data_IF_145421411234
#
_entry.id   IF_145421411234
#
_cell.length_a   1.000
_cell.length_b   1.000
_cell.length_c   1.000
_cell.angle_alpha   90.00
_cell.angle_beta   90.00
_cell.angle_gamma   90.00
#
_symmetry.space_group_name_H-M   'P 1'
#
loop_
_entity.id
_entity.type
_entity.pdbx_description
1 polymer ?
#
# COMPACT_ATOMS: atom_id res chain seq x y z
N UNK A 1 -25.39 22.82 -18.61
CA UNK A 1 -24.36 23.20 -17.66
C UNK A 1 -24.26 21.42 -17.31
N UNK A 2 -23.21 20.44 -16.90
CA UNK A 2 -23.10 19.62 -16.35
C UNK A 2 -22.41 20.39 -14.52
N UNK A 3 -22.69 20.85 -13.67
CA UNK A 3 -22.35 20.79 -12.12
C UNK A 3 -21.19 20.06 -11.90
N UNK A 4 -20.50 20.83 -11.83
CA UNK A 4 -19.13 20.84 -11.16
C UNK A 4 -19.25 19.64 -9.74
N UNK A 5 -19.01 18.45 -9.99
CA UNK A 5 -19.13 17.68 -8.99
C UNK A 5 -18.22 17.83 -8.02
N UNK A 6 -18.76 18.15 -6.50
CA UNK A 6 -17.56 18.47 -5.26
C UNK A 6 -17.33 17.09 -4.50
N UNK A 7 -16.38 17.68 -3.76
CA UNK A 7 -16.16 16.39 -2.86
C UNK A 7 -16.85 16.38 -1.59
N UNK A 8 -18.15 16.02 -1.43
CA UNK A 8 -18.79 15.82 -0.56
C UNK A 8 -18.44 14.92 0.81
N UNK A 9 -18.51 15.04 1.37
CA UNK A 9 -18.91 13.37 2.56
C UNK A 9 -19.54 12.50 1.92
N UNK A 10 -20.65 12.90 1.53
CA UNK A 10 -21.23 11.46 0.67
C UNK A 10 -20.74 10.73 0.01
N UNK A 11 -20.09 11.75 -1.29
CA UNK A 11 -19.45 11.30 -2.30
C UNK A 11 -18.24 10.39 -1.63
N UNK A 12 -17.36 11.19 -0.58
CA UNK A 12 -16.12 10.46 -0.42
C UNK A 12 -16.67 9.37 0.74
N UNK A 13 -17.48 9.37 1.18
CA UNK A 13 -18.21 7.68 1.81
C UNK A 13 -18.62 6.74 0.64
N UNK A 14 -19.39 6.96 -0.40
CA UNK A 14 -19.62 6.17 -1.28
C UNK A 14 -18.76 5.54 -2.15
N UNK A 15 -17.37 7.03 -2.57
CA UNK A 15 -16.20 6.18 -2.81
C UNK A 15 -15.49 4.97 -1.70
N UNK A 16 -15.34 5.42 -0.90
CA UNK A 16 -14.89 4.56 0.17
C UNK A 16 -15.44 3.37 0.36
N UNK A 17 -16.37 3.27 0.35
CA UNK A 17 -17.39 2.28 0.80
C UNK A 17 -17.48 0.94 -0.62
N UNK A 18 -17.41 1.60 -1.72
CA UNK A 18 -17.22 0.56 -3.15
C UNK A 18 -15.88 0.40 -3.11
N UNK A 19 -14.72 0.98 -2.97
CA UNK A 19 -13.70 0.20 -3.21
C UNK A 19 -13.08 -0.70 -1.74
N UNK A 20 -13.94 -0.36 -0.27
CA UNK A 20 -13.72 -1.31 0.43
C UNK A 20 -14.56 -3.05 -0.07
N UNK A 21 -15.46 -2.93 -0.48
CA UNK A 21 -16.01 -4.18 -1.23
C UNK A 21 -15.41 -4.46 -1.80
N UNK A 22 -14.51 -3.70 -3.03
CA UNK A 22 -13.28 -4.49 -3.73
C UNK A 22 -13.51 -4.07 -5.12
N UNK A 23 -14.98 -2.90 -5.47
CA UNK A 23 -14.89 -2.89 -6.45
C UNK A 23 -14.08 -1.81 -7.25
N UNK A 24 -12.84 -1.95 -8.23
CA UNK A 24 -12.00 -1.28 -8.73
C UNK A 24 -12.37 0.48 -8.93
N UNK A 25 -11.65 1.19 -8.28
CA UNK A 25 -11.93 2.62 -8.75
C UNK A 25 -12.34 3.34 -10.61
N UNK A 26 -11.61 2.38 -10.83
CA UNK A 26 -12.11 2.67 -12.65
C UNK A 26 -13.29 2.23 -13.17
N UNK A 27 -14.17 1.42 -12.43
CA UNK A 27 -15.00 0.69 -12.04
C UNK A 27 -16.17 1.75 -11.82
N UNK A 28 -15.81 1.87 -10.45
CA UNK A 28 -17.02 3.27 -9.71
C UNK A 28 -16.80 4.31 -10.51
N UNK A 29 -15.71 5.07 -10.94
CA UNK A 29 -15.80 6.13 -11.94
C UNK A 29 -16.84 6.21 -13.54
N UNK A 30 -16.55 4.88 -13.65
CA UNK A 30 -18.07 4.68 -15.26
C UNK A 30 -19.13 4.68 -14.50
N UNK A 31 -19.61 4.33 -13.44
CA UNK A 31 -20.96 4.79 -12.96
C UNK A 31 -21.69 5.87 -13.26
N UNK A 32 -22.85 6.10 -13.64
CA UNK A 32 -23.61 7.43 -13.87
C UNK A 32 -23.88 8.26 -12.25
N UNK A 33 -23.38 9.66 -12.79
CA UNK A 33 -22.96 10.46 -11.60
C UNK A 33 -22.45 10.31 -10.56
N UNK A 34 -21.10 9.05 -11.07
CA UNK A 34 -19.81 9.39 -10.40
C UNK A 34 -18.68 10.29 -11.16
N UNK A 35 -17.67 10.81 -9.83
CA UNK A 35 -16.78 11.29 -10.54
C UNK A 35 -16.03 10.90 -11.86
N UNK A 36 -15.20 11.57 -12.57
CA UNK A 36 -14.11 10.85 -13.03
C UNK A 36 -12.95 10.77 -12.49
N UNK A 37 -12.45 9.53 -13.31
CA UNK A 37 -11.02 9.15 -12.34
C UNK A 37 -10.00 10.27 -12.31
N UNK A 38 -9.84 10.89 -13.51
CA UNK A 38 -9.04 12.55 -13.02
C UNK A 38 -9.47 13.27 -11.87
N UNK A 39 -10.88 13.82 -11.61
CA UNK A 39 -11.04 14.41 -10.34
C UNK A 39 -10.90 13.44 -9.63
N UNK A 40 -11.41 12.11 -9.35
CA UNK A 40 -10.35 11.73 -7.94
C UNK A 40 -8.96 11.55 -7.56
N UNK A 41 -8.69 11.37 -8.58
CA UNK A 41 -6.89 11.69 -8.42
C UNK A 41 -6.40 12.51 -8.14
N UNK A 42 -7.47 14.12 -8.70
CA UNK A 42 -7.00 15.26 -7.95
C UNK A 42 -7.16 15.50 -6.89
N UNK A 43 -8.34 15.16 -6.03
CA UNK A 43 -8.93 14.79 -4.55
C UNK A 43 -8.03 14.51 -4.16
N UNK A 44 -7.52 13.13 -4.46
CA UNK A 44 -6.35 12.48 -3.56
C UNK A 44 -4.89 13.16 -3.22
N UNK A 45 -4.61 14.23 -4.30
CA UNK A 45 -3.44 15.07 -4.58
C UNK A 45 -3.95 16.33 -3.28
N UNK A 46 -4.92 16.67 -3.68
CA UNK A 46 -5.30 18.42 -3.08
C UNK A 46 -5.93 17.92 -1.60
N UNK A 47 -6.51 16.86 -1.19
CA UNK A 47 -7.06 16.55 -0.38
C UNK A 47 -6.62 15.35 0.98
N UNK A 48 -5.76 15.62 2.20
CA UNK A 48 -4.86 14.53 2.68
C UNK A 48 -5.41 13.33 3.58
N UNK A 49 -6.58 13.96 4.02
CA UNK A 49 -8.01 13.02 4.90
C UNK A 49 -8.66 12.37 3.92
N UNK A 50 -8.98 12.72 2.91
CA UNK A 50 -9.56 12.01 1.79
C UNK A 50 -8.21 10.84 1.25
N UNK A 51 -6.84 11.18 1.07
CA UNK A 51 -6.25 10.41 0.61
C UNK A 51 -5.86 9.31 1.43
N UNK A 52 -5.42 9.67 2.57
CA UNK A 52 -5.91 8.42 3.41
C UNK A 52 -6.89 7.85 3.72
N UNK A 53 -8.37 7.96 3.54
CA UNK A 53 -9.48 7.76 3.16
C UNK A 53 -9.23 6.22 2.14
N UNK A 54 -8.94 6.94 1.06
CA UNK A 54 -8.69 6.00 0.13
C UNK A 54 -7.75 4.77 0.09
N UNK A 55 -6.42 5.13 0.75
CA UNK A 55 -5.26 4.48 0.78
C UNK A 55 -5.81 3.12 2.18
N UNK A 56 -7.10 3.37 3.03
CA UNK A 56 -7.36 2.80 4.09
C UNK A 56 -8.03 2.04 3.45
N UNK A 57 -9.20 2.31 2.59
CA UNK A 57 -10.76 1.84 1.85
C UNK A 57 -9.95 0.48 0.91
N UNK A 58 -8.34 1.08 -0.04
CA UNK A 58 -7.37 0.11 -0.35
C UNK A 58 -7.08 -0.97 0.35
N UNK A 59 -6.63 -1.07 1.67
CA UNK A 59 -6.00 -1.66 2.27
C UNK A 59 -7.13 -3.00 2.53
N UNK A 60 -8.32 -2.74 3.17
CA UNK A 60 -9.60 -3.34 3.58
C UNK A 60 -10.23 -4.20 2.43
N UNK A 61 -9.79 -3.26 0.99
CA UNK A 61 -10.09 -4.13 -0.20
C UNK A 61 -9.32 -5.59 -0.73
N UNK A 62 -8.32 -5.11 -0.27
CA UNK A 62 -7.26 -6.56 -0.32
C UNK A 62 -7.28 -7.76 0.65
N UNK A 63 -8.00 -7.25 2.17
CA UNK A 63 -8.52 -8.44 2.63
C UNK A 63 -9.88 -8.92 1.80
N UNK A 64 -10.78 -8.05 1.50
CA UNK A 64 -11.75 -8.90 0.45
C UNK A 64 -11.69 -9.29 -0.14
N UNK A 65 -10.83 -9.45 -0.85
CA UNK A 65 -10.68 -9.76 -2.42
C UNK A 65 -9.16 -11.11 -2.00
N UNK A 66 -8.55 -11.54 -1.10
CA UNK A 66 -8.25 -12.67 0.01
C UNK A 66 -8.91 -13.62 0.33
N UNK A 67 -10.27 -13.20 0.98
CA UNK A 67 -10.98 -13.52 1.30
C UNK A 67 -12.00 -14.20 0.25
N UNK A 68 -12.25 -13.51 -0.74
CA UNK A 68 -13.07 -13.83 -2.11
C UNK A 68 -12.32 -15.14 -2.89
N UNK A 69 -11.08 -15.00 -2.85
CA UNK A 69 -9.86 -16.16 -3.25
C UNK A 69 -10.17 -17.13 -2.62
N UNK A 70 -10.34 -17.33 -1.12
CA UNK A 70 -10.32 -18.40 -0.60
C UNK A 70 -11.70 -19.60 -1.10
N UNK A 71 -13.35 -18.11 -1.43
CA UNK A 71 -14.15 -18.80 -2.02
C UNK A 71 -14.03 -19.86 -3.32
N UNK A 72 -13.19 -18.95 -4.13
CA UNK A 72 -12.75 -19.17 -5.34
C UNK A 72 -12.26 -20.63 -5.52
N UNK A 73 -11.62 -20.80 -4.48
CA UNK A 73 -10.42 -21.82 -4.26
C UNK A 73 -11.01 -23.37 -3.84
N UNK A 74 -12.00 -22.84 -3.28
CA UNK A 74 -13.05 -23.85 -3.03
C UNK A 74 -13.79 -24.65 -3.63
N UNK A 75 -14.65 -23.51 -4.74
CA UNK A 75 -15.19 -24.27 -5.92
C UNK A 75 -14.59 -24.07 -6.96
N UNK A 76 -13.26 -24.40 -7.08
CA UNK A 76 -12.76 -23.96 -8.26
C UNK A 76 -12.44 -25.77 -9.39
N UNK A 77 -12.37 -25.84 -10.42
CA UNK A 77 -12.37 -26.58 -11.10
C UNK A 77 -11.13 -26.92 -12.13
N UNK A 78 -10.91 -28.24 -12.68
CA UNK A 78 -9.38 -28.14 -13.19
C UNK A 78 -9.34 -27.35 -14.60
N UNK A 79 -10.29 -26.51 -15.06
CA UNK A 79 -10.32 -25.28 -16.05
C UNK A 79 -9.86 -24.15 -15.28
N UNK A 80 -10.33 -24.00 -14.40
CA UNK A 80 -9.59 -22.29 -13.73
C UNK A 80 -8.59 -22.79 -13.16
N UNK A 81 -7.74 -23.49 -12.84
CA UNK A 81 -6.61 -23.42 -11.70
C UNK A 81 -5.39 -22.33 -12.46
N UNK A 82 -5.49 -22.44 -14.05
CA UNK A 82 -4.41 -21.49 -14.53
C UNK A 82 -4.69 -19.90 -13.90
N UNK A 83 -6.03 -19.26 -14.33
CA UNK A 83 -6.28 -18.34 -13.75
C UNK A 83 -6.29 -18.01 -12.09
N UNK A 84 -6.71 -18.54 -11.63
CA UNK A 84 -6.94 -18.77 -10.43
C UNK A 84 -5.72 -18.42 -9.37
N UNK A 85 -4.31 -19.38 -10.16
CA UNK A 85 -3.14 -19.30 -9.31
C UNK A 85 -2.69 -17.70 -9.86
N UNK A 86 -2.47 -17.09 -11.06
CA UNK A 86 -2.71 -15.50 -11.20
C UNK A 86 -3.54 -15.03 -10.51
N UNK A 87 -4.50 -14.65 -9.87
CA UNK A 87 -5.20 -14.06 -9.69
C UNK A 87 -4.77 -14.32 -7.94
N UNK A 88 -4.42 -15.04 -7.08
CA UNK A 88 -3.78 -15.35 -6.27
C UNK A 88 -2.40 -14.84 -5.78
N UNK A 89 -1.88 -15.41 -6.85
CA UNK A 89 -0.25 -14.64 -7.06
C UNK A 89 -0.64 -12.76 -6.92
N UNK A 90 -1.48 -12.14 -8.03
CA UNK A 90 -1.63 -11.11 -8.15
C UNK A 90 -2.33 -10.19 -6.58
N UNK A 91 -3.47 -10.92 -5.88
CA UNK A 91 -3.92 -10.20 -4.74
C UNK A 91 -2.33 -10.73 -3.73
N UNK A 92 -2.01 -11.64 -3.71
CA UNK A 92 -1.22 -11.98 -2.32
C UNK A 92 -0.12 -10.68 -2.12
N UNK A 93 0.47 -10.46 -3.91
CA UNK A 93 1.49 -8.94 -4.46
C UNK A 93 0.87 -8.10 -3.23
N UNK A 94 -0.46 -7.71 -4.25
CA UNK A 94 -1.01 -6.42 -3.60
C UNK A 94 -1.29 -6.35 -2.49
N UNK A 95 -2.08 -7.17 -1.51
CA UNK A 95 -1.61 -7.58 -0.14
C UNK A 95 -0.10 -7.42 0.64
N UNK A 96 0.95 -7.98 0.58
CA UNK A 96 2.37 -7.71 0.53
C UNK A 96 2.40 -5.95 0.90
N UNK A 97 2.17 -5.19 -0.53
CA UNK A 97 2.29 -3.97 -0.45
C UNK A 97 1.30 -2.75 0.80
N UNK A 98 0.25 -3.50 0.65
CA UNK A 98 -0.84 -2.67 1.66
C UNK A 98 -1.49 -3.28 2.88
N UNK A 99 -0.95 -4.29 3.19
CA UNK A 99 -1.47 -4.60 4.10
C UNK A 99 0.18 -5.21 5.11
N UNK A 100 0.29 -4.19 6.61
CA UNK A 100 1.49 -4.24 6.92
C UNK A 100 2.03 -5.67 7.32
N UNK A 101 0.66 -6.50 8.39
CA UNK A 101 0.87 -8.35 8.50
C UNK A 101 1.72 -8.92 7.46
N UNK A 102 1.01 -8.60 6.44
CA UNK A 102 1.74 -9.32 5.05
C UNK A 102 3.13 -8.85 4.43
N UNK A 103 3.47 -7.78 4.76
CA UNK A 103 4.47 -7.09 4.20
C UNK A 103 5.67 -7.65 4.85
N UNK A 104 6.85 -7.61 3.71
CA UNK A 104 8.01 -8.07 4.04
C UNK A 104 9.15 -7.72 5.17
N UNK A 105 9.74 -8.06 5.96
CA UNK A 105 10.13 -7.86 7.01
C UNK A 105 11.60 -6.43 6.53
N UNK A 106 11.50 -6.80 5.50
CA UNK A 106 12.75 -5.82 5.29
C UNK A 106 12.29 -4.32 5.01
N UNK A 107 11.03 -3.63 5.06
CA UNK A 107 10.79 -2.03 5.07
C UNK A 107 10.69 -1.78 7.22
N UNK A 108 10.58 -3.06 7.76
CA UNK A 108 10.85 -2.68 9.31
C UNK A 108 12.54 -2.19 9.55
N UNK A 109 13.67 -3.09 8.55
CA UNK A 109 14.95 -3.07 9.01
C UNK A 109 15.51 -1.06 8.56
N UNK A 110 14.88 -0.96 7.30
CA UNK A 110 15.26 0.29 6.68
C UNK A 110 14.49 1.35 7.56
N UNK A 111 13.67 1.37 8.39
CA UNK A 111 13.06 2.36 9.49
C UNK A 111 14.08 2.65 10.67
N UNK A 112 14.70 1.41 10.68
CA UNK A 112 15.85 1.43 12.20
C UNK A 112 16.98 1.68 11.60
N UNK A 113 17.75 1.90 10.72
CA UNK A 113 19.35 2.25 9.95
C UNK A 113 19.20 3.62 9.87
N UNK A 114 17.83 4.47 9.74
CA UNK A 114 18.24 5.79 9.76
C UNK A 114 18.70 6.15 10.75
N UNK A 115 18.57 5.75 12.34
CA UNK A 115 19.20 6.32 13.22
C UNK A 115 20.87 6.11 13.64
N UNK A 116 21.88 5.69 12.72
CA UNK A 116 22.61 5.40 12.54
C UNK A 116 23.36 7.03 12.72
N UNK A 117 23.68 7.34 14.09
CA UNK A 117 24.04 9.13 14.19
C UNK A 117 25.83 8.23 14.18
N UNK A 118 26.55 9.16 13.52
CA UNK A 118 27.64 9.00 13.63
C UNK A 118 28.52 9.65 14.79
N UNK A 119 28.61 9.31 14.93
CA UNK A 119 29.12 9.80 17.03
C UNK A 119 30.87 10.19 16.06
N UNK A 120 31.52 11.16 16.26
CA UNK A 120 32.55 11.86 15.49
C UNK A 120 33.75 11.38 16.68
N UNK A 121 33.07 10.75 18.04
CA UNK A 121 33.78 10.94 18.77
C UNK A 121 34.76 9.36 18.73
N UNK A 122 34.25 8.50 18.07
CA UNK A 122 34.38 6.79 17.36
C UNK A 122 36.13 7.32 16.49
N UNK A 123 36.00 8.78 15.97
CA UNK A 123 37.12 8.54 15.24
C UNK A 123 38.55 8.64 15.77
N UNK A 124 38.55 9.14 17.47
CA UNK A 124 39.83 9.08 18.02
C UNK A 124 39.89 7.69 18.53
N UNK A 125 39.28 6.84 18.89
CA UNK A 125 39.80 5.58 19.07
C UNK A 125 40.13 4.83 17.94
N UNK A 126 40.14 4.96 17.17
CA UNK A 126 40.63 4.13 15.83
C UNK A 126 41.84 5.00 15.67
N UNK A 127 41.80 6.00 15.69
CA UNK A 127 43.27 6.26 15.17
C UNK A 127 44.50 5.91 16.20
N UNK A 128 43.93 5.75 17.65
CA UNK A 128 44.66 5.59 18.88
C UNK A 128 44.67 3.92 18.57
N UNK A 129 44.05 2.76 18.25
CA UNK A 129 44.47 1.55 18.05
C UNK A 129 45.50 1.76 17.06
N UNK A 130 45.18 2.38 15.70
CA UNK A 130 46.17 2.35 14.48
C UNK A 130 47.54 2.75 15.07
N UNK A 131 47.83 3.80 16.08
CA UNK A 131 49.04 4.54 16.75
C UNK A 131 49.28 3.24 17.56
N UNK A 132 49.57 2.51 18.16
CA UNK A 132 49.74 1.14 18.72
C UNK A 132 50.14 0.42 18.27
N UNK A 133 49.45 0.23 16.87
CA UNK A 133 49.62 -1.08 16.34
C UNK A 133 51.13 -0.94 15.51
N UNK A 134 51.33 0.32 15.60
CA UNK A 134 52.74 0.96 14.55
C UNK A 134 53.60 1.27 15.54
N UNK A 135 53.35 1.20 17.08
CA UNK A 135 54.44 1.53 18.27
C UNK A 135 55.10 0.14 18.19
N UNK A 136 54.27 -1.04 17.83
CA UNK A 136 54.78 -2.15 18.62
C UNK A 136 55.51 -2.93 17.73
N UNK A 137 55.88 -2.40 16.43
CA UNK A 137 56.28 -2.80 15.17
C UNK A 137 57.90 -2.25 15.17
#
# INVERSE_FOLDING_TARGET
MTKKLELTSQVSDDIERMLMNGTPLTSICQTKGSPSLSKVYAWIRSDKEFAAKILQARRVAAQTYLDKMIEELENATNKDVGLLREKLHHYRWMASKLIGIYGDKQQVEVDQKVEITWNVSDDKTYENEIRNVTEDA
#
